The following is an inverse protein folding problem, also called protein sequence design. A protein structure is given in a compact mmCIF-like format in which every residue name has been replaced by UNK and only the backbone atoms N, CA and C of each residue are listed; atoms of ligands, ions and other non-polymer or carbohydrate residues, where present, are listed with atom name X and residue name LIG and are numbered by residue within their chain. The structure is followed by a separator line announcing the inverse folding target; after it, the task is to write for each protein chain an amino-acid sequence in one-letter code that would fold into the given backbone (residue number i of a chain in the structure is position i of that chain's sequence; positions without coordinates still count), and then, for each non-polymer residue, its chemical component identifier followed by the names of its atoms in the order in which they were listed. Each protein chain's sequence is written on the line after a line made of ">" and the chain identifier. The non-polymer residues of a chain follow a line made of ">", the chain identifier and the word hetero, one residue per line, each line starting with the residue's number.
data_IF_627667576692
#
_entry.id   IF_627667576692
#
_cell.length_a   1.000
_cell.length_b   1.000
_cell.length_c   1.000
_cell.angle_alpha   90.00
_cell.angle_beta   90.00
_cell.angle_gamma   90.00
#
_symmetry.space_group_name_H-M   'P 1'
#
loop_
_entity.id
_entity.type
_entity.pdbx_description
1 polymer ?
#
# COMPACT_ATOMS: atom_id res chain seq x y z
N UNK A 1 -41.99 62.23 13.53
CA UNK A 1 -41.13 61.50 12.38
C UNK A 1 -39.82 61.58 12.89
N UNK A 2 -39.31 60.28 12.96
CA UNK A 2 -37.61 60.45 13.48
C UNK A 2 -37.59 58.99 11.93
N UNK A 3 -36.75 59.61 11.38
CA UNK A 3 -35.89 58.73 10.01
C UNK A 3 -34.95 57.81 10.83
N UNK A 4 -35.25 56.02 10.42
CA UNK A 4 -34.30 55.28 10.42
C UNK A 4 -33.38 55.23 9.39
N UNK A 5 -31.99 55.48 9.74
CA UNK A 5 -30.79 55.23 8.76
C UNK A 5 -30.88 53.67 8.72
N UNK A 6 -30.51 53.22 7.51
CA UNK A 6 -30.33 51.64 7.32
C UNK A 6 -28.80 51.55 7.47
N UNK A 7 -28.17 51.00 8.45
CA UNK A 7 -26.59 50.54 7.96
C UNK A 7 -26.58 49.53 7.51
N UNK A 8 -25.94 49.79 5.80
CA UNK A 8 -25.76 48.62 4.70
C UNK A 8 -23.94 48.29 5.40
N UNK A 9 -23.84 47.07 6.09
CA UNK A 9 -22.85 46.19 6.53
C UNK A 9 -22.27 45.46 5.03
N UNK A 10 -21.16 46.55 4.59
CA UNK A 10 -19.97 45.86 3.41
C UNK A 10 -19.63 44.47 3.64
N UNK A 11 -20.30 43.38 2.70
CA UNK A 11 -20.29 41.94 3.15
C UNK A 11 -19.32 41.35 2.36
N UNK A 12 -18.36 42.62 1.63
CA UNK A 12 -17.40 41.73 0.63
C UNK A 12 -15.69 41.95 1.27
N UNK A 13 -15.61 42.62 2.03
CA UNK A 13 -13.99 42.34 2.40
C UNK A 13 -13.88 40.69 3.50
N UNK A 14 -14.53 39.98 4.49
CA UNK A 14 -14.97 39.57 4.99
C UNK A 14 -14.51 38.04 4.17
N UNK A 15 -15.23 37.78 2.64
CA UNK A 15 -15.15 36.43 1.83
C UNK A 15 -13.96 36.78 1.01
N UNK A 16 -13.16 37.99 0.49
CA UNK A 16 -11.90 38.16 -0.06
C UNK A 16 -10.72 37.47 0.88
N UNK A 17 -10.98 38.44 2.10
CA UNK A 17 -10.24 37.75 3.28
C UNK A 17 -10.04 36.47 3.62
N UNK A 18 -11.35 36.05 3.56
CA UNK A 18 -11.54 34.07 3.76
C UNK A 18 -10.66 33.55 2.73
N UNK A 19 -10.65 33.92 1.42
CA UNK A 19 -10.42 33.46 0.38
C UNK A 19 -8.80 33.76 0.18
N UNK A 20 -8.47 34.88 0.36
CA UNK A 20 -7.10 34.55 0.29
C UNK A 20 -6.30 34.26 1.30
N UNK A 21 -6.77 33.71 2.75
CA UNK A 21 -6.40 32.99 3.63
C UNK A 21 -6.09 31.68 3.48
N UNK A 22 -7.31 31.30 2.83
CA UNK A 22 -7.64 29.53 1.86
C UNK A 22 -6.59 29.77 0.86
N UNK A 23 -6.46 30.36 -0.07
CA UNK A 23 -4.82 30.71 -1.02
C UNK A 23 -3.85 30.39 -0.69
N UNK A 24 -3.54 31.49 0.17
CA UNK A 24 -2.05 31.74 1.38
C UNK A 24 -2.01 30.51 1.87
N UNK A 25 -2.50 29.17 2.75
CA UNK A 25 -2.44 27.65 3.22
C UNK A 25 -2.24 27.31 2.25
N UNK A 26 -2.81 27.28 0.97
CA UNK A 26 -2.60 26.43 0.18
C UNK A 26 -0.97 26.68 -0.51
N UNK A 27 -0.86 27.81 -0.49
CA UNK A 27 0.44 28.21 -1.29
C UNK A 27 1.52 27.74 -0.22
N UNK A 28 1.64 27.55 0.92
CA UNK A 28 2.79 27.80 2.38
C UNK A 28 2.27 26.00 2.79
N UNK A 29 2.23 24.93 2.12
CA UNK A 29 2.55 23.39 2.14
C UNK A 29 3.49 23.35 1.26
N UNK A 30 4.46 23.50 2.05
CA UNK A 30 5.92 23.27 1.65
C UNK A 30 6.19 22.41 0.41
N UNK A 31 7.32 22.24 -0.61
CA UNK A 31 7.36 21.46 -1.59
C UNK A 31 7.84 20.19 -0.75
N UNK A 32 6.82 19.73 -0.24
CA UNK A 32 7.59 18.63 0.43
C UNK A 32 7.65 17.27 -0.11
N UNK A 33 8.56 16.45 -0.39
CA UNK A 33 8.66 14.90 -1.27
C UNK A 33 8.97 14.29 -0.06
N UNK A 34 7.63 13.58 0.74
CA UNK A 34 7.83 12.26 1.25
C UNK A 34 7.49 10.82 0.48
N UNK A 35 8.63 9.87 0.83
CA UNK A 35 8.57 8.84 0.55
C UNK A 35 8.22 7.84 1.56
N UNK A 36 7.03 7.12 1.74
CA UNK A 36 6.99 6.09 1.86
C UNK A 36 7.38 4.39 0.79
N UNK A 37 8.00 3.45 1.33
CA UNK A 37 9.06 2.48 0.90
C UNK A 37 8.30 1.45 2.31
N UNK A 38 7.29 0.70 1.12
CA UNK A 38 6.72 -0.41 1.43
C UNK A 38 6.67 -1.98 1.17
N UNK A 39 7.33 -2.56 2.26
CA UNK A 39 7.84 -4.06 1.96
C UNK A 39 6.45 -5.20 2.19
N UNK A 40 5.72 -5.37 1.13
CA UNK A 40 4.90 -6.46 1.31
C UNK A 40 5.53 -7.78 1.61
N UNK A 41 4.38 -8.64 2.21
CA UNK A 41 4.87 -9.67 2.46
C UNK A 41 5.47 -10.50 3.54
N UNK A 42 5.40 -9.39 4.24
CA UNK A 42 5.90 -9.59 6.32
C UNK A 42 5.09 -10.84 6.50
N UNK A 43 5.73 -12.21 6.81
CA UNK A 43 4.74 -13.01 7.67
C UNK A 43 5.01 -14.58 6.45
N UNK A 44 5.46 -13.80 5.03
CA UNK A 44 5.05 -14.89 4.61
C UNK A 44 6.26 -15.73 4.95
N UNK A 45 7.31 -15.77 4.90
CA UNK A 45 8.27 -16.63 5.16
C UNK A 45 9.42 -16.03 6.21
N UNK A 46 10.29 -17.15 6.74
CA UNK A 46 11.30 -16.82 7.83
C UNK A 46 12.45 -15.65 6.89
N UNK A 47 12.77 -15.70 5.90
CA UNK A 47 13.88 -15.03 4.79
C UNK A 47 13.17 -13.71 4.38
N UNK A 48 11.78 -13.76 4.45
CA UNK A 48 11.42 -12.44 3.73
C UNK A 48 11.56 -11.57 5.23
N UNK A 49 10.69 -12.63 6.21
CA UNK A 49 11.03 -11.70 7.29
C UNK A 49 12.12 -10.95 8.02
N UNK A 50 13.39 -11.58 7.95
CA UNK A 50 14.96 -10.97 7.91
C UNK A 50 14.93 -9.84 7.24
N UNK A 51 14.76 -9.99 5.67
CA UNK A 51 14.95 -9.40 4.54
C UNK A 51 14.25 -7.71 4.65
N UNK A 52 13.46 -8.18 5.08
CA UNK A 52 12.43 -6.95 5.19
C UNK A 52 13.09 -5.94 6.30
N UNK A 53 13.24 -6.53 8.09
CA UNK A 53 13.97 -6.06 9.16
C UNK A 53 15.52 -5.21 8.57
N UNK A 54 15.92 -5.93 7.87
CA UNK A 54 17.43 -5.66 7.38
C UNK A 54 17.09 -4.62 6.70
N UNK A 55 16.22 -4.42 5.42
CA UNK A 55 15.80 -3.05 4.61
C UNK A 55 15.52 -2.10 5.15
N UNK A 56 15.04 -2.25 6.85
CA UNK A 56 14.13 -1.17 7.93
C UNK A 56 15.12 -0.78 8.23
N UNK A 57 15.77 -1.68 8.99
CA UNK A 57 17.44 -0.82 9.86
C UNK A 57 18.24 -0.36 9.39
N UNK A 58 18.60 -0.84 8.00
CA UNK A 58 19.89 -0.40 7.57
C UNK A 58 19.56 0.32 5.57
N UNK A 59 18.15 0.47 5.73
CA UNK A 59 17.79 1.10 4.03
C UNK A 59 16.78 1.94 4.32
N UNK A 60 15.82 1.88 3.35
CA UNK A 60 14.91 2.48 2.90
C UNK A 60 12.85 2.21 3.86
N UNK A 61 13.09 1.02 3.80
CA UNK A 61 12.10 0.39 4.34
C UNK A 61 11.41 1.16 5.43
N UNK A 62 9.82 2.11 5.00
CA UNK A 62 9.62 2.64 6.52
C UNK A 62 8.20 1.95 7.13
N UNK A 63 7.86 1.13 5.83
CA UNK A 63 6.13 0.54 6.18
C UNK A 63 6.58 -1.15 5.53
N UNK A 64 5.74 -1.94 6.11
CA UNK A 64 5.38 -2.87 5.48
C UNK A 64 4.09 -3.38 5.89
N UNK A 65 3.74 -4.58 5.04
CA UNK A 65 1.94 -5.23 4.38
C UNK A 65 2.36 -6.88 5.47
N UNK A 66 1.78 -7.00 6.56
CA UNK A 66 1.82 -8.01 7.38
C UNK A 66 0.24 -9.36 6.74
N UNK A 67 1.04 -10.22 6.39
CA UNK A 67 -0.19 -11.64 6.03
C UNK A 67 -0.58 -12.29 7.19
N UNK A 68 -1.62 -12.08 7.38
CA UNK A 68 -1.99 -12.60 8.96
C UNK A 68 -2.70 -14.24 9.00
N UNK A 69 -2.43 -14.86 7.67
CA UNK A 69 -2.27 -15.87 7.21
C UNK A 69 -0.83 -16.76 6.72
N UNK A 70 0.10 -15.63 6.64
CA UNK A 70 1.66 -16.12 6.35
C UNK A 70 2.25 -16.96 7.54
N UNK A 71 3.13 -18.28 6.87
CA UNK A 71 3.76 -19.20 7.67
C UNK A 71 4.25 -18.59 8.47
N UNK A 72 5.17 -17.56 8.39
CA UNK A 72 6.45 -16.99 9.86
C UNK A 72 5.46 -15.88 10.09
N UNK A 73 3.94 -15.80 10.77
CA UNK A 73 3.26 -15.17 10.80
C UNK A 73 3.86 -15.01 12.87
N UNK A 74 4.40 -15.53 13.39
CA UNK A 74 4.52 -15.19 14.74
C UNK A 74 6.05 -14.60 14.74
N UNK A 75 6.91 -14.98 13.66
CA UNK A 75 8.42 -14.47 13.63
C UNK A 75 8.23 -12.73 13.15
N UNK A 76 6.94 -12.82 12.34
CA UNK A 76 6.70 -11.40 11.71
C UNK A 76 6.49 -10.64 12.92
N UNK A 77 5.88 -11.19 13.74
CA UNK A 77 5.31 -10.83 15.27
C UNK A 77 5.83 -9.45 16.23
N UNK A 78 7.59 -11.12 16.36
CA UNK A 78 8.70 -10.35 17.37
C UNK A 78 9.50 -9.58 16.51
N UNK A 79 9.37 -9.41 14.72
CA UNK A 79 9.97 -8.29 14.36
C UNK A 79 9.37 -6.94 14.48
N UNK A 80 8.34 -6.52 13.97
CA UNK A 80 7.48 -5.95 14.23
C UNK A 80 7.72 -5.24 15.58
N UNK A 81 7.49 -6.11 17.15
CA UNK A 81 7.36 -5.65 18.29
C UNK A 81 9.08 -4.97 18.25
N UNK A 82 10.33 -5.70 17.61
CA UNK A 82 11.45 -5.22 17.85
C UNK A 82 11.39 -4.27 17.21
N UNK A 83 11.05 -3.62 15.79
CA UNK A 83 11.34 -2.36 15.58
C UNK A 83 9.98 -1.30 15.25
N UNK A 84 9.59 -0.59 16.33
CA UNK A 84 8.45 -0.25 16.66
C UNK A 84 8.56 1.42 15.34
N UNK A 85 9.61 1.26 14.95
CA UNK A 85 9.19 2.44 13.72
C UNK A 85 8.85 1.99 12.75
N UNK A 86 8.68 1.57 12.30
CA UNK A 86 8.16 0.11 11.31
C UNK A 86 6.83 0.08 11.42
N UNK A 87 6.48 0.97 10.28
CA UNK A 87 4.70 1.03 10.22
C UNK A 87 4.06 -0.13 9.53
N UNK A 88 3.50 -1.15 10.29
CA UNK A 88 3.10 -2.50 9.81
C UNK A 88 1.28 -2.25 9.45
N UNK A 89 1.05 -2.42 8.06
CA UNK A 89 -0.85 -2.88 8.04
C UNK A 89 -0.44 -4.24 8.11
N UNK A 90 -2.03 -4.36 7.37
CA UNK A 90 -2.83 -5.51 7.19
C UNK A 90 -2.74 -5.88 5.87
N UNK A 91 -1.96 -6.72 5.43
CA UNK A 91 -2.01 -7.64 4.11
C UNK A 91 -2.84 -8.18 3.58
N UNK A 92 -4.18 -7.97 3.45
CA UNK A 92 -5.71 -8.15 3.12
C UNK A 92 -5.19 -9.76 1.96
N UNK A 93 -5.99 -10.42 1.90
CA UNK A 93 -5.63 -11.91 1.12
C UNK A 93 -6.63 -13.00 0.96
N UNK A 94 -6.55 -12.93 0.04
CA UNK A 94 -7.65 -13.45 -0.90
C UNK A 94 -7.12 -15.24 -1.82
N UNK A 95 -5.64 -15.47 -1.70
CA UNK A 95 -5.39 -15.72 -3.13
C UNK A 95 -4.07 -16.71 -2.47
N UNK A 96 -3.63 -16.66 -1.21
CA UNK A 96 -3.02 -18.08 -1.05
C UNK A 96 -2.84 -18.49 0.42
N UNK A 97 -2.73 -19.70 0.43
CA UNK A 97 -2.89 -20.45 2.01
C UNK A 97 -3.82 -20.33 2.62
N UNK A 98 -3.66 -21.12 3.97
CA UNK A 98 -5.15 -21.23 4.64
C UNK A 98 -6.08 -19.61 4.71
N UNK A 99 -7.32 -19.91 5.33
CA UNK A 99 -8.31 -18.90 5.43
C UNK A 99 -7.36 -18.34 7.17
N UNK A 100 -8.32 -17.69 7.40
CA UNK A 100 -8.09 -16.97 8.87
C UNK A 100 -9.38 -17.37 9.25
N UNK A 101 -10.21 -16.63 9.20
CA UNK A 101 -11.80 -17.68 9.67
C UNK A 101 -12.05 -18.50 9.69
N UNK A 102 -13.33 -19.12 9.80
CA UNK A 102 -13.40 -20.30 10.42
C UNK A 102 -13.83 -21.31 8.69
N UNK A 103 -13.58 -21.84 8.64
CA UNK A 103 -13.52 -22.54 7.02
C UNK A 103 -14.79 -22.87 6.75
N UNK A 104 -15.80 -23.43 7.54
CA UNK A 104 -17.15 -22.98 6.98
C UNK A 104 -17.63 -21.91 6.88
N UNK A 105 -17.05 -20.68 7.83
CA UNK A 105 -18.10 -19.70 7.33
C UNK A 105 -17.58 -18.93 5.89
N UNK A 106 -16.49 -19.88 5.53
CA UNK A 106 -15.51 -19.12 3.63
C UNK A 106 -15.42 -19.88 2.77
N UNK A 107 -16.62 -21.20 3.06
CA UNK A 107 -16.36 -21.94 1.90
C UNK A 107 -16.19 -21.69 0.48
N UNK A 108 -17.17 -20.65 -0.04
CA UNK A 108 -17.05 -20.01 -1.20
C UNK A 108 -15.68 -19.13 -1.29
N UNK A 109 -14.61 -19.13 -0.31
CA UNK A 109 -13.18 -18.80 -1.46
C UNK A 109 -12.48 -20.15 -0.93
N UNK A 110 -12.80 -21.02 -0.90
CA UNK A 110 -11.78 -21.71 -1.00
C UNK A 110 -12.00 -22.93 -2.04
N UNK A 111 -10.54 -23.33 -2.05
CA UNK A 111 -10.17 -24.37 -2.76
C UNK A 111 -10.63 -25.94 -2.78
N UNK A 112 -10.94 -27.12 -3.48
CA UNK A 112 -10.83 -28.24 -2.51
C UNK A 112 -10.03 -29.31 -1.95
N UNK A 113 -8.65 -28.09 -1.79
CA UNK A 113 -7.88 -28.65 -0.34
C UNK A 113 -7.95 -27.57 0.62
N UNK A 114 -9.06 -26.85 0.61
CA UNK A 114 -9.38 -25.75 1.83
C UNK A 114 -8.52 -24.59 1.93
N UNK A 115 -7.96 -24.23 1.04
CA UNK A 115 -6.98 -23.08 1.05
C UNK A 115 -7.58 -22.39 -0.31
N UNK A 116 -7.03 -20.69 0.45
CA UNK A 116 -7.44 -19.74 -0.35
C UNK A 116 -6.75 -19.66 -1.77
N UNK A 117 -6.99 -19.79 -2.85
CA UNK A 117 -6.56 -19.94 -4.01
C UNK A 117 -6.75 -19.70 -5.64
N UNK A 118 -7.30 -18.15 -5.03
CA UNK A 118 -7.58 -17.27 -6.61
C UNK A 118 -6.69 -16.11 -6.39
N UNK A 119 -6.67 -15.90 -8.14
CA UNK A 119 -5.54 -14.81 -8.25
C UNK A 119 -6.59 -13.85 -8.21
N UNK A 120 -5.96 -12.51 -8.82
CA UNK A 120 -6.99 -11.49 -8.96
C UNK A 120 -7.88 -11.24 -10.13
N UNK A 121 -7.31 -12.53 -11.17
CA UNK A 121 -8.04 -12.45 -12.43
C UNK A 121 -9.44 -13.81 -12.45
N UNK A 122 -9.30 -14.62 -11.16
CA UNK A 122 -10.46 -15.51 -10.95
C UNK A 122 -11.31 -14.80 -9.95
N UNK A 123 -10.87 -13.90 -9.31
CA UNK A 123 -11.77 -13.11 -8.42
C UNK A 123 -12.88 -12.62 -9.25
N UNK A 124 -11.89 -11.56 -9.91
CA UNK A 124 -12.58 -10.66 -10.82
C UNK A 124 -13.87 -11.28 -12.18
N UNK A 125 -13.20 -12.76 -12.32
CA UNK A 125 -14.39 -13.10 -13.38
C UNK A 125 -15.98 -13.97 -12.15
N UNK A 126 -15.62 -13.98 -11.04
CA UNK A 126 -16.06 -14.39 -9.97
C UNK A 126 -17.38 -13.66 -9.67
N UNK A 127 -16.74 -12.38 -9.11
CA UNK A 127 -17.41 -11.14 -9.32
C UNK A 127 -18.22 -10.40 -10.36
N UNK A 128 -17.91 -10.60 -11.59
CA UNK A 128 -18.61 -10.55 -12.74
C UNK A 128 -19.68 -11.71 -13.05
N UNK A 129 -19.76 -12.93 -12.91
CA UNK A 129 -20.81 -13.84 -12.33
C UNK A 129 -21.44 -13.71 -10.90
N UNK A 130 -21.38 -12.87 -10.64
CA UNK A 130 -21.87 -12.62 -9.47
C UNK A 130 -21.56 -14.02 -8.20
N UNK A 131 -20.79 -14.96 -8.49
CA UNK A 131 -20.59 -16.37 -7.23
C UNK A 131 -19.49 -16.18 -6.54
N UNK A 132 -19.52 -14.58 -6.53
CA UNK A 132 -18.14 -14.42 -5.26
C UNK A 132 -18.67 -13.95 -4.20
N UNK A 133 -19.30 -14.84 -2.94
CA UNK A 133 -19.51 -14.74 -1.40
C UNK A 133 -18.68 -13.02 -0.93
N UNK A 134 -19.78 -12.17 -1.31
CA UNK A 134 -18.75 -11.07 -0.77
C UNK A 134 -18.59 -10.71 0.82
N UNK A 135 -19.61 -11.55 1.27
CA UNK A 135 -20.25 -11.91 2.97
C UNK A 135 -19.18 -12.57 3.43
N UNK A 136 -18.61 -13.94 2.56
CA UNK A 136 -17.31 -14.41 2.80
C UNK A 136 -15.97 -13.59 3.20
N UNK A 137 -15.47 -12.87 1.64
CA UNK A 137 -14.89 -11.68 1.99
C UNK A 137 -15.15 -11.11 2.96
N UNK A 138 -15.86 -10.30 2.94
CA UNK A 138 -16.16 -9.67 4.58
C UNK A 138 -15.33 -10.00 5.80
N UNK A 139 -15.85 -11.39 5.87
CA UNK A 139 -15.72 -11.91 7.08
C UNK A 139 -13.77 -12.41 7.15
N UNK A 140 -13.46 -13.09 5.74
CA UNK A 140 -11.99 -13.31 5.85
C UNK A 140 -11.24 -12.34 6.29
N UNK A 141 -11.56 -11.00 5.99
CA UNK A 141 -10.50 -9.94 5.69
C UNK A 141 -10.69 -9.29 7.33
N UNK A 142 -11.88 -9.34 7.85
CA UNK A 142 -12.15 -9.03 9.48
C UNK A 142 -11.60 -9.85 9.90
N UNK A 143 -11.34 -10.98 9.98
CA UNK A 143 -10.75 -12.24 10.59
C UNK A 143 -9.28 -11.64 10.25
N UNK A 144 -8.86 -11.55 9.52
CA UNK A 144 -7.09 -11.13 9.26
C UNK A 144 -6.80 -9.86 10.05
N UNK A 145 -7.72 -9.17 9.86
CA UNK A 145 -7.33 -7.46 10.64
C UNK A 145 -7.57 -8.38 12.47
N UNK A 146 -8.18 -8.54 12.54
CA UNK A 146 -8.87 -9.18 14.04
C UNK A 146 -7.37 -9.64 14.49
N UNK A 147 -6.98 -11.03 13.82
CA UNK A 147 -5.86 -11.66 14.16
C UNK A 147 -4.60 -10.99 14.52
N UNK A 148 -4.49 -9.72 13.37
CA UNK A 148 -3.29 -8.62 13.72
C UNK A 148 -3.31 -8.35 14.90
N UNK A 149 -4.65 -7.41 15.10
CA UNK A 149 -4.49 -6.36 16.22
C UNK A 149 -4.61 -7.69 17.77
N UNK A 150 -5.06 -8.78 18.09
CA UNK A 150 -5.13 -9.49 18.87
C UNK A 150 -3.59 -10.29 19.73
N UNK A 151 -2.98 -10.03 18.04
CA UNK A 151 -1.26 -10.11 18.35
C UNK A 151 -0.42 -9.40 18.72
N UNK A 152 -1.40 -7.83 19.40
CA UNK A 152 -0.54 -6.86 19.53
C UNK A 152 -0.25 -5.56 19.08
N UNK A 153 -0.90 -5.86 17.58
CA UNK A 153 -0.02 -4.89 16.38
C UNK A 153 -1.24 -4.04 16.19
N UNK A 154 -1.00 -2.44 16.12
CA UNK A 154 -1.84 -1.48 15.59
C UNK A 154 -1.39 -1.26 14.07
N UNK A 155 -2.62 -1.53 13.66
CA UNK A 155 -2.30 -1.64 11.72
C UNK A 155 -2.72 0.05 11.50
N UNK A 156 -1.23 0.67 10.63
CA UNK A 156 -1.12 1.68 10.20
C UNK A 156 -1.91 1.93 8.64
N UNK A 157 -1.98 0.35 8.08
CA UNK A 157 -2.71 0.65 6.98
C UNK A 157 -2.97 -0.42 6.53
N UNK A 158 -4.22 -0.66 5.26
CA UNK A 158 -4.96 -1.38 4.91
C UNK A 158 -4.26 -1.49 2.96
N UNK A 159 -3.16 -2.92 2.68
CA UNK A 159 -3.74 -2.80 1.28
C UNK A 159 -3.73 -4.23 1.29
N UNK A 160 -3.87 -4.97 -0.34
CA UNK A 160 -3.87 -6.68 -0.20
C UNK A 160 -3.09 -7.39 -1.40
N UNK A 161 -3.16 -8.64 -1.01
CA UNK A 161 -1.87 -9.01 -1.86
C UNK A 161 -2.38 -9.49 -3.07
N UNK A 162 -1.58 -8.98 -4.17
CA UNK A 162 -1.57 -9.06 -5.75
C UNK A 162 -2.89 -7.61 -6.09
N UNK A 163 -2.94 -6.95 -5.19
CA UNK A 163 -3.98 -5.67 -5.12
C UNK A 163 -5.12 -6.31 -5.13
N UNK A 164 -5.64 -7.26 -4.58
CA UNK A 164 -7.34 -7.97 -4.64
C UNK A 164 -8.09 -6.79 -4.14
N UNK A 165 -7.68 -5.93 -3.37
CA UNK A 165 -8.46 -4.74 -2.66
C UNK A 165 -8.79 -3.92 -3.23
N UNK A 166 -8.11 -3.79 -4.67
CA UNK A 166 -8.74 -2.89 -5.55
C UNK A 166 -9.62 -3.36 -6.69
N UNK A 167 -10.50 -4.66 -6.82
CA UNK A 167 -11.56 -5.23 -7.32
C UNK A 167 -12.88 -4.40 -6.95
N UNK A 168 -13.53 -4.15 -7.91
CA UNK A 168 -14.86 -4.07 -7.79
C UNK A 168 -15.50 -5.09 -6.74
N UNK A 169 -16.08 -3.71 -5.85
CA UNK A 169 -17.23 -3.97 -4.57
C UNK A 169 -15.83 -4.51 -3.09
N UNK A 170 -14.74 -4.77 -3.73
CA UNK A 170 -13.54 -5.31 -2.39
C UNK A 170 -13.17 -4.00 -1.88
N UNK A 171 -13.07 -2.47 -2.97
CA UNK A 171 -12.60 -1.91 -1.82
C UNK A 171 -13.62 -1.33 -1.43
N UNK A 172 -14.44 -1.19 -1.64
CA UNK A 172 -15.69 -0.86 -0.30
C UNK A 172 -15.87 -1.58 0.99
N UNK A 173 -15.35 -3.10 0.68
CA UNK A 173 -15.36 -3.60 2.56
C UNK A 173 -14.24 -3.38 2.77
N UNK A 174 -12.92 -3.35 2.24
CA UNK A 174 -11.58 -2.45 2.84
C UNK A 174 -12.16 -1.28 3.40
N UNK A 175 -12.84 -0.31 3.56
CA UNK A 175 -13.03 0.88 3.59
C UNK A 175 -13.60 0.32 4.69
N UNK A 176 -14.55 -0.19 4.61
CA UNK A 176 -15.90 -0.46 6.04
C UNK A 176 -14.90 -1.15 7.13
N UNK A 177 -14.03 -2.16 6.76
CA UNK A 177 -13.14 -2.60 7.61
C UNK A 177 -12.02 -1.80 8.20
N UNK A 178 -11.48 -0.81 7.20
CA UNK A 178 -10.22 -0.12 7.75
C UNK A 178 -11.25 0.80 8.94
N UNK A 179 -12.78 1.08 8.72
CA UNK A 179 -13.23 2.65 9.74
C UNK A 179 -13.39 1.64 11.02
N UNK A 180 -13.98 0.46 10.78
CA UNK A 180 -14.70 -0.59 11.84
C UNK A 180 -12.91 -0.66 12.62
N UNK A 181 -12.07 -1.19 12.27
CA UNK A 181 -10.77 -1.12 12.63
C UNK A 181 -9.42 0.13 13.17
N UNK A 182 -10.68 1.36 13.22
CA UNK A 182 -9.66 2.73 13.69
C UNK A 182 -8.62 2.62 12.60
N UNK A 183 -8.42 1.69 11.44
CA UNK A 183 -7.43 2.15 10.39
C UNK A 183 -7.45 3.42 9.99
N UNK A 184 -6.24 3.97 9.32
CA UNK A 184 -6.67 5.43 8.84
C UNK A 184 -6.17 6.01 7.61
N UNK A 185 -5.26 4.80 7.10
CA UNK A 185 -4.78 4.78 5.65
C UNK A 185 -5.15 3.71 4.62
N UNK A 186 -4.84 3.10 3.82
CA UNK A 186 -5.23 2.34 2.55
C UNK A 186 -4.86 2.88 1.20
N UNK A 187 -4.15 1.61 0.87
CA UNK A 187 -3.22 1.87 -0.21
C UNK A 187 -4.24 1.80 -1.51
N UNK A 188 -4.24 2.65 -2.46
CA UNK A 188 -4.68 2.80 -3.64
C UNK A 188 -3.39 2.84 -4.98
N UNK A 189 -3.78 1.49 -4.82
CA UNK A 189 -2.60 0.73 -6.13
C UNK A 189 -3.07 1.42 -7.88
N UNK A 190 -2.69 3.04 -7.66
CA UNK A 190 -2.18 3.80 -9.02
C UNK A 190 -1.15 4.31 -9.01
N UNK A 191 -0.62 3.14 -10.03
CA UNK A 191 0.33 3.29 -10.67
C UNK A 191 0.79 4.49 -11.81
N UNK A 192 1.24 5.67 -11.83
CA UNK A 192 1.68 6.79 -12.48
C UNK A 192 2.71 6.33 -13.65
N UNK A 193 1.21 7.12 -14.74
CA UNK A 193 2.71 6.44 -15.80
C UNK A 193 3.93 7.20 -15.60
N UNK A 194 4.09 8.60 -15.47
CA UNK A 194 5.18 8.53 -15.26
C UNK A 194 6.33 8.25 -14.65
N UNK A 195 5.93 7.87 -13.07
CA UNK A 195 6.46 7.31 -12.45
C UNK A 195 7.29 5.59 -12.81
N UNK A 196 6.09 4.78 -13.59
CA UNK A 196 6.55 3.99 -14.00
C UNK A 196 7.29 3.63 -15.03
N UNK A 197 7.62 4.94 -16.32
CA UNK A 197 8.20 5.27 -17.10
C UNK A 197 9.45 5.39 -16.39
N UNK A 198 9.96 6.49 -15.29
CA UNK A 198 11.31 6.55 -14.86
C UNK A 198 11.77 5.33 -14.32
N UNK A 199 10.70 4.68 -13.81
CA UNK A 199 11.72 3.38 -13.14
C UNK A 199 11.88 1.88 -14.12
N UNK A 200 11.20 2.04 -15.26
CA UNK A 200 11.00 0.98 -16.67
C UNK A 200 12.49 1.37 -17.07
N UNK A 201 12.65 2.66 -17.82
CA UNK A 201 13.64 3.49 -18.87
C UNK A 201 14.91 2.60 -18.04
N UNK A 202 15.64 2.40 -16.68
CA UNK A 202 17.13 1.90 -16.56
C UNK A 202 17.11 0.37 -16.57
N UNK A 203 16.17 -0.61 -17.10
CA UNK A 203 16.56 -1.56 -17.59
C UNK A 203 15.93 -2.45 -18.51
N UNK A 204 17.19 -2.90 -19.14
CA UNK A 204 16.93 -3.64 -20.28
C UNK A 204 16.55 -5.39 -20.11
N UNK A 205 15.84 -5.52 -19.23
CA UNK A 205 14.85 -6.57 -18.64
C UNK A 205 14.26 -7.47 -19.09
N UNK A 206 13.40 -8.35 -19.34
CA UNK A 206 12.40 -9.56 -19.64
C UNK A 206 11.25 -8.76 -19.84
N UNK A 207 11.09 -8.33 -21.10
CA UNK A 207 9.85 -7.54 -22.43
C UNK A 207 8.82 -8.29 -21.92
N UNK A 208 8.51 -8.66 -21.70
CA UNK A 208 7.22 -9.92 -21.76
C UNK A 208 6.57 -9.70 -20.17
N UNK A 209 7.51 -10.20 -18.88
CA UNK A 209 6.90 -9.83 -17.58
C UNK A 209 6.49 -8.52 -17.77
N UNK A 210 7.12 -7.31 -17.79
CA UNK A 210 7.32 -5.98 -18.08
C UNK A 210 5.73 -5.24 -18.55
N UNK A 211 5.69 -6.46 -19.51
CA UNK A 211 4.32 -6.17 -20.75
C UNK A 211 3.01 -6.69 -19.72
N UNK A 212 3.05 -7.75 -19.66
CA UNK A 212 2.23 -8.49 -18.63
C UNK A 212 1.56 -7.84 -17.05
N UNK A 213 2.65 -7.18 -16.41
CA UNK A 213 2.50 -5.94 -15.58
C UNK A 213 1.78 -5.04 -15.76
N UNK A 214 2.20 -4.50 -16.86
CA UNK A 214 1.61 -3.13 -17.29
C UNK A 214 -0.06 -3.13 -17.70
N UNK A 215 -0.61 -4.49 -18.28
CA UNK A 215 -1.44 -4.75 -18.18
C UNK A 215 -2.42 -4.82 -17.08
N UNK A 216 -1.88 -5.74 -16.24
CA UNK A 216 -2.17 -5.61 -14.86
C UNK A 216 -2.39 -3.88 -14.15
N UNK A 217 -1.62 -3.16 -14.44
CA UNK A 217 -1.14 -1.84 -13.68
C UNK A 217 -2.36 -0.50 -14.91
N UNK A 218 -2.75 -0.91 -16.07
CA UNK A 218 -3.90 -0.51 -16.67
C UNK A 218 -5.15 -0.33 -16.40
N UNK A 219 -5.20 -1.97 -15.81
CA UNK A 219 -6.76 -2.26 -15.31
C UNK A 219 -7.01 -1.52 -14.17
N UNK A 220 -6.18 -1.45 -13.16
CA UNK A 220 -5.96 -1.15 -11.92
C UNK A 220 -5.76 0.47 -12.01
N UNK A 221 -5.46 1.13 -13.05
CA UNK A 221 -6.03 2.33 -13.00
C UNK A 221 -7.00 3.07 -13.59
N UNK A 222 -8.12 2.04 -14.00
CA UNK A 222 -9.09 2.26 -14.23
C UNK A 222 -9.93 2.60 -13.08
N UNK A 223 -10.14 1.64 -11.93
CA UNK A 223 -10.53 1.31 -10.76
C UNK A 223 -9.60 2.57 -9.58
N UNK A 224 -8.92 2.78 -10.12
CA UNK A 224 -8.32 4.02 -9.34
C UNK A 224 -8.90 5.06 -8.41
N UNK A 225 -9.21 6.26 -9.71
CA UNK A 225 -9.81 7.09 -9.71
C UNK A 225 -10.99 7.31 -8.82
N UNK A 226 -11.91 5.98 -8.72
CA UNK A 226 -13.36 5.52 -7.59
C UNK A 226 -12.77 5.28 -6.85
N UNK A 227 -11.50 4.38 -6.34
CA UNK A 227 -10.82 4.01 -4.95
C UNK A 227 -10.70 5.44 -4.40
N UNK A 228 -9.47 6.38 -4.51
CA UNK A 228 -9.76 7.59 -4.14
C UNK A 228 -10.89 8.48 -3.45
N UNK A 229 -11.93 8.85 -4.40
CA UNK A 229 -13.02 9.51 -4.10
C UNK A 229 -13.46 8.66 -2.83
N UNK A 230 -13.53 7.58 -2.88
CA UNK A 230 -14.35 6.92 -1.82
C UNK A 230 -13.37 6.51 -0.63
N UNK A 231 -11.94 6.44 -0.95
CA UNK A 231 -11.23 6.78 0.64
C UNK A 231 -11.23 8.09 1.10
N UNK A 232 -11.50 9.35 0.44
CA UNK A 232 -11.56 10.33 0.90
C UNK A 232 -12.79 10.80 1.47
N UNK A 233 -14.05 10.20 0.75
CA UNK A 233 -15.25 10.49 1.73
C UNK A 233 -15.50 9.82 2.84
N UNK A 234 -14.43 8.56 2.76
CA UNK A 234 -14.21 7.84 3.88
C UNK A 234 -13.55 8.15 5.07
N UNK A 235 -12.66 9.51 4.63
CA UNK A 235 -11.99 9.93 5.35
C UNK A 235 -10.80 9.26 6.03
N UNK A 236 -10.29 8.21 5.36
CA UNK A 236 -9.07 7.17 4.67
C UNK A 236 -7.81 7.77 3.59
N UNK A 237 -7.00 7.79 4.46
CA UNK A 237 -5.71 8.54 4.00
C UNK A 237 -5.20 7.82 3.04
N UNK A 238 -5.36 8.70 1.88
CA UNK A 238 -4.39 7.32 0.32
C UNK A 238 -3.22 8.18 0.13
N UNK A 239 -1.72 7.53 -0.56
CA UNK A 239 -1.19 7.98 -0.92
C UNK A 239 -1.12 8.97 -1.97
N UNK A 240 -0.26 10.12 -2.41
CA UNK A 240 -1.34 11.00 -3.42
C UNK A 240 -0.11 10.56 -4.94
N UNK A 241 0.79 9.28 -4.86
CA UNK A 241 1.44 8.97 -5.60
C UNK A 241 1.62 7.20 -5.19
N UNK A 242 1.97 6.76 -6.09
CA UNK A 242 2.16 4.89 -5.96
C UNK A 242 2.74 4.60 -7.37
N UNK A 243 4.09 3.72 -6.73
CA UNK A 243 4.52 2.58 -8.18
C UNK A 243 5.01 1.88 -7.76
N UNK A 244 5.79 1.04 -8.26
CA UNK A 244 6.42 -0.27 -8.48
C UNK A 244 5.88 -2.10 -8.28
N UNK A 245 4.60 -1.65 -9.22
CA UNK A 245 3.57 -2.82 -9.78
C UNK A 245 4.31 -3.38 -11.12
N UNK A 246 4.62 -2.08 -12.30
CA UNK A 246 5.24 -2.72 -13.43
C UNK A 246 6.50 -3.12 -13.34
N UNK A 247 7.41 -3.04 -12.25
CA UNK A 247 8.36 -3.22 -11.73
C UNK A 247 8.74 -4.47 -10.99
N UNK A 248 7.65 -4.48 -10.28
CA UNK A 248 7.41 -6.09 -9.35
C UNK A 248 8.29 -7.07 -9.78
N UNK A 249 9.41 -7.73 -9.35
CA UNK A 249 10.13 -8.44 -9.53
C UNK A 249 11.50 -8.36 -10.39
N UNK A 250 11.60 -6.91 -11.13
CA UNK A 250 12.27 -5.96 -12.32
C UNK A 250 12.85 -5.23 -12.06
N UNK A 251 13.27 -4.57 -10.25
CA UNK A 251 13.30 -3.10 -9.82
C UNK A 251 14.93 -2.71 -9.75
N UNK A 252 15.36 -2.45 -10.40
CA UNK A 252 16.78 -1.65 -10.83
C UNK A 252 17.09 -0.72 -10.08
N UNK A 253 18.60 -0.83 -9.48
CA UNK A 253 19.07 0.47 -8.68
C UNK A 253 19.16 1.81 -9.62
N UNK A 254 19.35 1.66 -10.99
CA UNK A 254 18.78 3.12 -11.51
C UNK A 254 17.65 3.88 -11.81
N UNK A 255 16.85 2.34 -11.76
CA UNK A 255 15.03 2.82 -11.75
C UNK A 255 14.57 3.60 -9.94
N UNK A 256 15.58 2.93 -8.80
CA UNK A 256 15.02 3.68 -8.09
C UNK A 256 16.02 5.02 -7.82
N UNK A 257 17.19 5.26 -8.61
CA UNK A 257 17.95 6.69 -8.38
C UNK A 257 16.92 7.41 -9.35
N UNK A 258 16.84 7.24 -10.24
CA UNK A 258 16.02 8.00 -11.26
C UNK A 258 14.20 8.12 -10.61
N UNK A 259 13.53 6.84 -9.66
CA UNK A 259 12.27 7.54 -9.15
C UNK A 259 12.64 8.71 -8.15
N UNK A 260 13.88 8.57 -7.30
CA UNK A 260 14.35 9.65 -6.26
C UNK A 260 14.99 10.72 -6.81
N UNK A 261 15.53 11.32 -7.93
CA UNK A 261 15.78 12.24 -8.72
C UNK A 261 14.46 13.10 -9.03
N UNK A 262 13.07 12.28 -9.86
CA UNK A 262 12.13 12.37 -10.56
C UNK A 262 10.81 12.65 -9.29
N UNK A 263 11.18 12.32 -8.10
CA UNK A 263 9.99 12.20 -6.77
C UNK A 263 9.26 13.84 -7.27
N UNK A 264 7.54 13.35 -7.11
CA UNK A 264 6.70 14.38 -7.01
C UNK A 264 6.77 15.04 -5.87
N UNK A 265 6.19 16.73 -5.56
CA UNK A 265 5.81 17.10 -4.24
C UNK A 265 4.69 16.45 -4.29
N UNK A 266 4.35 16.08 -2.49
CA UNK A 266 3.26 14.95 -1.84
C UNK A 266 3.60 14.01 -1.42
N UNK A 267 3.23 13.41 -1.11
CA UNK A 267 3.81 11.67 -0.90
C UNK A 267 3.47 10.70 -2.05
N UNK A 268 4.52 9.77 -2.29
CA UNK A 268 4.96 8.91 -2.75
C UNK A 268 4.75 7.74 -1.78
N UNK A 269 4.28 6.95 -2.61
CA UNK A 269 4.23 5.29 -2.22
C UNK A 269 5.30 4.29 -3.28
N UNK A 270 6.42 3.71 -2.65
CA UNK A 270 6.89 2.87 -3.23
C UNK A 270 7.22 1.50 -2.62
N UNK A 271 6.11 0.59 -3.69
CA UNK A 271 6.07 -1.00 -2.92
C UNK A 271 7.33 -1.69 -3.70
N UNK A 272 7.66 -2.51 -2.43
CA UNK A 272 9.09 -3.50 -2.99
C UNK A 272 8.79 -4.51 -2.43
N UNK A 273 9.37 -5.88 -2.95
CA UNK A 273 9.50 -7.23 -1.86
C UNK A 273 10.81 -7.42 -1.88
N UNK A 274 11.26 -6.78 -0.69
CA UNK A 274 12.89 -7.35 -0.11
C UNK A 274 12.59 -8.78 0.52
N UNK A 275 13.50 -9.38 0.24
CA UNK A 275 13.40 -10.91 1.16
C UNK A 275 15.07 -11.77 1.00
N UNK A 276 15.43 -12.28 2.00
CA UNK A 276 16.29 -13.84 1.93
C UNK A 276 15.48 -14.97 0.92
N UNK A 277 16.24 -15.53 0.07
CA UNK A 277 15.65 -16.42 -0.25
C UNK A 277 15.91 -17.86 0.13
N UNK A 278 15.03 -18.55 1.12
CA UNK A 278 15.24 -19.91 1.48
C UNK A 278 14.63 -20.77 1.29
N UNK A 279 14.45 -22.27 1.86
CA UNK A 279 13.88 -23.04 1.38
C UNK A 279 12.07 -23.16 1.42
N UNK A 280 11.87 -22.28 2.30
CA UNK A 280 10.16 -22.59 2.92
C UNK A 280 9.90 -21.40 1.25
N UNK A 281 10.26 -20.47 1.04
CA UNK A 281 9.81 -19.28 0.02
C UNK A 281 10.18 -20.06 -1.34
N UNK A 282 10.89 -21.25 -1.44
CA UNK A 282 11.20 -21.85 -3.11
C UNK A 282 9.77 -22.36 -3.30
N UNK A 283 9.30 -23.40 -1.89
CA UNK A 283 8.09 -23.93 -2.07
C UNK A 283 7.01 -23.31 -2.11
N UNK A 284 6.70 -22.25 -2.09
CA UNK A 284 5.43 -21.62 -2.24
C UNK A 284 5.26 -21.27 -3.85
N UNK A 285 5.83 -21.33 -4.32
CA UNK A 285 5.46 -21.42 -5.89
C UNK A 285 5.56 -20.00 -6.72
N UNK A 286 5.83 -19.00 -5.26
CA UNK A 286 5.84 -17.71 -5.86
C UNK A 286 6.93 -17.73 -6.98
N UNK A 287 6.40 -16.69 -8.05
CA UNK A 287 7.50 -15.93 -8.80
C UNK A 287 8.64 -15.11 -8.32
N UNK A 288 8.22 -14.42 -7.28
CA UNK A 288 9.35 -13.79 -6.68
C UNK A 288 10.49 -14.05 -5.45
N UNK A 289 11.19 -14.48 -6.01
CA UNK A 289 12.72 -15.58 -5.37
C UNK A 289 14.17 -14.30 -5.69
N UNK A 290 14.67 -14.85 -6.38
CA UNK A 290 15.62 -14.09 -6.50
C UNK A 290 15.77 -12.67 -6.56
N UNK A 291 14.30 -12.09 -7.19
CA UNK A 291 14.29 -10.58 -7.31
C UNK A 291 14.63 -9.87 -5.93
N UNK A 292 13.95 -10.61 -5.19
CA UNK A 292 13.38 -10.51 -3.60
C UNK A 292 15.12 -9.73 -2.74
N UNK A 293 15.87 -10.43 -3.25
CA UNK A 293 17.30 -10.66 -2.48
C UNK A 293 18.04 -9.33 -3.63
N UNK A 294 17.70 -8.88 -4.97
CA UNK A 294 18.21 -7.97 -5.20
C UNK A 294 17.20 -6.62 -5.13
N UNK A 295 16.64 -6.47 -4.66
CA UNK A 295 15.54 -5.57 -4.27
C UNK A 295 15.92 -5.35 -2.51
N UNK A 296 16.10 -6.31 -1.68
CA UNK A 296 17.12 -5.67 -0.31
C UNK A 296 18.35 -5.23 -0.42
N UNK A 297 19.20 -5.83 -1.61
CA UNK A 297 20.63 -5.33 -2.03
C UNK A 297 20.25 -3.35 -2.33
N UNK A 298 19.55 -3.11 -3.37
CA UNK A 298 18.94 -1.98 -3.33
C UNK A 298 18.70 -1.18 -2.49
N UNK A 299 17.79 -1.44 -1.95
CA UNK A 299 17.15 -1.13 -0.48
C UNK A 299 17.83 -0.39 0.62
N UNK A 300 19.16 -1.92 0.56
CA UNK A 300 20.21 -1.29 1.98
C UNK A 300 21.53 -0.55 0.82
N UNK A 301 21.34 -0.22 -0.15
CA UNK A 301 22.56 0.42 -0.81
C UNK A 301 22.83 1.79 -0.05
N UNK A 302 23.84 2.06 0.40
CA UNK A 302 24.65 3.68 0.97
C UNK A 302 24.21 4.42 0.00
N UNK A 303 24.53 4.26 -1.39
CA UNK A 303 24.43 5.72 -2.26
C UNK A 303 23.05 5.84 -2.52
N UNK A 304 22.14 5.00 -2.31
CA UNK A 304 20.29 5.11 -2.53
C UNK A 304 20.25 6.11 -1.34
N UNK A 305 20.40 5.67 0.19
CA UNK A 305 20.58 6.49 1.16
C UNK A 305 20.75 7.70 1.43
N UNK A 306 22.05 7.97 0.60
CA UNK A 306 22.41 9.21 0.52
C UNK A 306 22.02 9.84 -0.52
N UNK A 307 21.26 9.66 -1.47
CA UNK A 307 20.80 10.30 -2.81
C UNK A 307 19.22 10.68 -2.32
N UNK A 308 18.50 9.92 -1.59
CA UNK A 308 17.24 10.39 -0.19
C UNK A 308 17.96 11.70 0.37
N UNK A 309 18.95 11.56 1.10
CA UNK A 309 19.32 12.83 1.88
C UNK A 309 19.65 13.88 1.04
N UNK A 310 20.46 13.92 0.41
CA UNK A 310 20.58 14.54 -0.67
C UNK A 310 19.73 15.48 -1.46
N UNK A 311 18.26 15.11 -1.90
CA UNK A 311 17.47 15.47 -2.45
C UNK A 311 16.24 15.65 -1.74
N UNK A 312 16.56 15.97 -0.67
CA UNK A 312 15.85 16.71 0.54
C UNK A 312 14.42 15.80 1.00
N UNK A 313 14.65 14.28 0.45
CA UNK A 313 13.63 13.32 0.30
C UNK A 313 13.44 12.86 2.07
N UNK A 314 11.74 13.43 2.64
CA UNK A 314 11.46 12.87 3.80
C UNK A 314 10.74 11.66 3.83
N UNK A 315 11.70 10.40 4.33
CA UNK A 315 11.41 9.02 4.35
C UNK A 315 10.19 9.09 5.80
N UNK A 316 8.77 8.40 5.24
CA UNK A 316 7.98 9.02 6.69
C UNK A 316 7.17 7.02 6.29
N UNK A 317 6.58 6.67 7.41
CA UNK A 317 6.04 5.68 7.37
C UNK A 317 4.43 6.08 7.28
N UNK A 318 3.49 5.06 6.98
CA UNK A 318 1.70 5.11 6.71
C UNK A 318 1.54 5.60 8.21
N UNK A 319 2.08 5.53 9.42
CA UNK A 319 1.39 5.71 10.90
C UNK A 319 1.58 7.09 10.50
N UNK A 320 1.97 8.12 9.50
CA UNK A 320 1.99 9.45 9.30
C UNK A 320 0.89 10.11 8.74
N UNK A 321 0.38 9.12 8.03
CA UNK A 321 -0.69 9.28 7.15
C UNK A 321 -2.20 9.88 7.95
N UNK A 322 -2.88 10.38 7.78
CA UNK A 322 -4.58 10.73 8.40
C UNK A 322 -3.77 11.10 9.76
N UNK A 323 -2.97 11.42 10.10
CA UNK A 323 -2.73 12.04 11.49
C UNK A 323 -3.09 13.09 11.65
N UNK A 324 -3.89 13.42 12.54
CA UNK A 324 -4.48 14.37 13.70
C UNK A 324 -3.78 14.09 14.52
N UNK A 325 -2.95 14.77 15.09
CA UNK A 325 -2.15 14.76 16.34
C UNK A 325 -3.39 14.63 17.94
#
# INVERSE_FOLDING_TARGET
>A
MLELQAIRVNGTEAGENAKRVAVRSDRRRAKLKNLIVNADDLGWTEGVNRGIVEAHRKGLVTSSSLLANGCAFRSALAAAQSNPQLGVGVHLNLSDGPPTAPAEEVRGLLNKGGDLEEGPEGLLLRIASRDLAIQEVEREWDAQIQKVRDAGIRPTHLDGHKHVQMLPGLFEIALRLAKKHGIHAIRVAHEESTLRSVLASAGGQKAAMVFKQGVQARGLKLLAPNAREMADHAGVATADYFCGIAQTGALTREGVEKLLENLPDGTTELMCHPGYVDEELKKTGTRLQDSRQTELQILTDGRIRKLVATRGIRLISYSLMGGVA
#
